data_IF_361030869569
#
_entry.id   IF_361030869569
#
_cell.length_a   1.000
_cell.length_b   1.000
_cell.length_c   1.000
_cell.angle_alpha   90.00
_cell.angle_beta   90.00
_cell.angle_gamma   90.00
#
_symmetry.space_group_name_H-M   'P 1'
#
loop_
_entity.id
_entity.type
_entity.pdbx_description
1 polymer ?
#
# COMPACT_ATOMS: atom_id res chain seq x y z
N UNK A 1 3.79 15.95 20.70
CA UNK A 1 4.56 15.57 19.48
C UNK A 1 3.65 14.25 19.03
N UNK A 2 3.66 14.05 17.93
CA UNK A 2 2.94 13.39 16.84
C UNK A 2 3.54 11.66 16.72
N UNK A 3 2.61 10.75 17.59
CA UNK A 3 2.79 9.51 17.28
C UNK A 3 2.22 9.10 16.13
N UNK A 4 1.10 10.14 15.06
CA UNK A 4 0.76 9.44 14.32
C UNK A 4 1.52 9.16 13.08
N UNK A 5 2.69 9.71 12.85
CA UNK A 5 3.43 9.46 11.84
C UNK A 5 4.46 8.39 11.93
N UNK A 6 4.61 7.47 13.30
CA UNK A 6 5.11 6.42 13.66
C UNK A 6 4.29 5.15 12.79
N UNK A 7 5.01 4.12 12.75
CA UNK A 7 4.43 3.41 11.97
C UNK A 7 4.47 2.29 12.95
N UNK A 8 3.16 1.88 13.21
CA UNK A 8 2.37 0.88 14.26
C UNK A 8 3.94 -0.66 13.60
N UNK A 9 3.80 -1.25 15.11
CA UNK A 9 5.35 -2.56 14.62
C UNK A 9 4.45 -3.42 13.59
N UNK A 10 3.23 -3.79 13.27
CA UNK A 10 2.53 -4.92 13.37
C UNK A 10 2.41 -4.34 11.73
N UNK A 11 2.12 -3.22 11.43
CA UNK A 11 2.04 -2.68 9.78
C UNK A 11 3.52 -2.65 9.65
N UNK A 12 4.34 -2.05 9.85
CA UNK A 12 5.94 -1.91 9.08
C UNK A 12 6.64 -3.35 9.59
N UNK A 13 6.54 -4.02 10.05
CA UNK A 13 6.44 -5.42 10.17
C UNK A 13 6.03 -6.31 8.95
N UNK A 14 5.01 -6.08 8.63
CA UNK A 14 4.26 -6.51 7.47
C UNK A 14 4.98 -6.06 6.15
N UNK A 15 5.01 -4.71 5.80
CA UNK A 15 5.71 -4.61 4.83
C UNK A 15 7.22 -4.88 4.75
N UNK A 16 7.53 -5.24 5.55
CA UNK A 16 9.50 -5.21 5.59
C UNK A 16 8.85 -7.01 5.30
N UNK A 17 7.92 -7.99 5.42
CA UNK A 17 7.50 -8.84 4.59
C UNK A 17 6.90 -9.46 3.85
N UNK A 18 7.25 -7.85 2.58
CA UNK A 18 6.64 -7.77 1.23
C UNK A 18 5.11 -8.06 1.40
N UNK A 19 4.74 -7.53 2.82
CA UNK A 19 2.81 -7.49 2.38
C UNK A 19 2.05 -6.06 2.21
N UNK A 20 1.49 -6.54 1.15
CA UNK A 20 0.41 -4.66 0.95
C UNK A 20 0.05 -4.49 2.30
N UNK A 21 0.03 -3.01 2.15
CA UNK A 21 -1.00 -2.40 2.83
C UNK A 21 -2.02 -1.02 2.09
N UNK A 22 -3.38 -1.26 2.12
CA UNK A 22 -4.20 0.03 1.69
C UNK A 22 -4.86 0.83 2.38
N UNK A 23 -5.16 1.69 2.37
CA UNK A 23 -6.49 3.01 2.92
C UNK A 23 -7.18 3.14 2.07
N UNK A 24 -8.19 3.40 2.06
CA UNK A 24 -9.51 3.84 1.58
C UNK A 24 -9.66 5.39 1.39
N UNK A 25 -9.64 6.34 0.62
CA UNK A 25 -9.28 7.61 0.32
C UNK A 25 -10.55 8.38 0.31
N UNK A 26 -11.06 9.86 0.17
CA UNK A 26 -11.70 10.46 -0.63
C UNK A 26 -11.59 10.20 -1.98
N UNK A 27 -12.83 9.98 -3.05
CA UNK A 27 -12.93 10.03 -4.23
C UNK A 27 -13.81 11.27 -4.77
N UNK A 28 -13.47 11.34 -6.03
CA UNK A 28 -13.68 12.59 -6.57
C UNK A 28 -15.34 12.74 -7.24
N UNK A 29 -16.00 11.44 -6.54
CA UNK A 29 -17.30 10.97 -7.26
C UNK A 29 -18.26 10.41 -6.33
N UNK A 30 -19.35 10.69 -5.88
CA UNK A 30 -19.93 9.00 -5.20
C UNK A 30 -19.91 7.94 -5.98
N UNK A 31 -19.94 7.98 -7.19
CA UNK A 31 -19.99 6.46 -8.18
C UNK A 31 -18.27 6.26 -7.85
N UNK A 32 -17.28 6.67 -7.35
CA UNK A 32 -15.89 6.13 -7.43
C UNK A 32 -15.32 5.76 -6.11
N UNK A 33 -14.63 5.23 -5.55
CA UNK A 33 -14.09 4.71 -4.38
C UNK A 33 -12.52 5.08 -4.89
N UNK A 34 -12.02 5.44 -4.17
CA UNK A 34 -10.47 5.41 -4.17
C UNK A 34 -9.98 5.20 -3.02
N UNK A 35 -8.41 4.81 -3.21
CA UNK A 35 -7.73 3.41 -2.56
C UNK A 35 -6.30 4.45 -2.70
N UNK A 36 -4.92 4.09 -1.43
CA UNK A 36 -4.16 4.21 -1.42
C UNK A 36 -3.38 2.95 -1.17
N UNK A 37 -3.07 2.01 -2.31
CA UNK A 37 -1.74 0.88 -1.60
C UNK A 37 -0.51 1.47 -1.42
N UNK A 38 0.30 0.34 -0.76
CA UNK A 38 1.27 0.67 -0.68
C UNK A 38 2.33 -0.79 -0.79
N UNK A 39 3.05 -0.66 -1.94
CA UNK A 39 3.47 -2.23 -2.00
C UNK A 39 5.12 -2.09 -2.15
N UNK A 40 5.48 -2.92 -1.28
CA UNK A 40 6.42 -3.64 -0.88
C UNK A 40 7.33 -3.94 -1.95
N UNK A 41 8.38 -3.28 -2.27
CA UNK A 41 9.51 -3.89 -3.50
C UNK A 41 10.18 -5.46 -3.07
N UNK A 42 10.48 -6.22 -4.10
CA UNK A 42 10.93 -7.71 -4.47
C UNK A 42 12.63 -7.03 -3.43
N UNK A 43 13.52 -8.14 -2.69
CA UNK A 43 14.37 -7.90 -2.56
C UNK A 43 14.98 -9.85 -3.11
N UNK A 44 16.53 -9.80 -3.02
CA UNK A 44 17.34 -10.55 -3.58
C UNK A 44 16.57 -12.22 -3.26
N UNK A 45 16.93 -11.78 -1.33
CA UNK A 45 16.37 -12.97 -1.05
C UNK A 45 14.89 -13.58 -1.18
N UNK A 46 13.65 -12.71 -1.79
CA UNK A 46 12.83 -13.30 -1.48
C UNK A 46 12.27 -14.82 -2.40
N UNK A 47 13.46 -14.75 -3.84
CA UNK A 47 13.60 -15.88 -4.16
C UNK A 47 13.63 -17.32 -3.83
N UNK A 48 14.44 -17.17 -2.91
CA UNK A 48 15.23 -18.37 -1.97
C UNK A 48 14.31 -19.00 -0.72
N UNK A 49 13.35 -17.42 -0.07
CA UNK A 49 12.41 -17.50 1.17
C UNK A 49 11.06 -17.98 0.22
N UNK A 50 10.82 -18.00 -1.31
CA UNK A 50 9.46 -18.23 -1.88
C UNK A 50 10.03 -19.97 -2.00
N UNK A 51 11.07 -20.13 -2.62
CA UNK A 51 11.52 -21.64 -2.94
C UNK A 51 11.42 -22.60 -1.78
N UNK A 52 12.06 -21.84 -0.81
CA UNK A 52 12.18 -22.89 0.60
C UNK A 52 10.73 -22.95 1.70
N UNK A 53 10.03 -22.14 0.83
CA UNK A 53 8.58 -21.98 2.09
C UNK A 53 8.59 -20.84 3.09
N UNK A 54 9.37 -19.84 3.19
CA UNK A 54 9.35 -19.27 3.79
C UNK A 54 9.22 -17.48 3.74
N UNK A 55 9.06 -16.42 4.71
CA UNK A 55 9.33 -14.98 4.14
C UNK A 55 10.60 -14.35 4.65
N UNK A 56 10.94 -13.66 3.62
CA UNK A 56 12.15 -13.27 4.34
C UNK A 56 11.63 -11.46 4.77
N UNK A 57 11.83 -11.53 6.26
CA UNK A 57 12.00 -9.87 6.49
C UNK A 57 13.24 -8.80 6.24
N UNK A 58 13.26 -7.66 5.43
CA UNK A 58 14.00 -6.89 5.06
C UNK A 58 13.57 -5.26 5.39
N UNK A 59 14.80 -4.63 5.93
CA UNK A 59 14.61 -3.73 5.87
C UNK A 59 14.96 -2.53 4.38
N UNK A 60 15.60 -3.35 3.99
CA UNK A 60 16.32 -2.75 2.60
C UNK A 60 15.17 -3.05 1.76
N UNK A 61 13.70 -2.80 1.34
CA UNK A 61 12.75 -3.02 0.44
C UNK A 61 12.59 -1.49 0.30
N UNK A 62 12.31 -1.24 -1.19
CA UNK A 62 11.25 0.08 -1.59
C UNK A 62 10.09 -0.40 -1.32
N UNK A 63 9.59 0.96 -1.69
CA UNK A 63 8.07 0.92 -1.53
C UNK A 63 7.73 1.49 -2.72
N UNK A 64 6.56 1.11 -3.61
CA UNK A 64 5.94 2.33 -4.46
C UNK A 64 4.12 2.28 -3.66
N UNK A 65 4.04 3.46 -3.60
CA UNK A 65 2.60 4.49 -3.17
C UNK A 65 1.62 4.50 -4.76
N UNK A 66 0.58 3.96 -4.98
CA UNK A 66 -0.22 4.19 -5.22
C UNK A 66 -1.54 5.01 -5.29
N UNK A 67 -2.19 6.24 -5.81
CA UNK A 67 -3.58 6.53 -5.30
C UNK A 67 -4.61 6.26 -6.10
N UNK A 68 -4.98 5.26 -6.44
CA UNK A 68 -6.08 4.84 -7.47
C UNK A 68 -7.99 5.33 -7.31
N UNK A 69 -8.44 5.67 -8.19
CA UNK A 69 -9.62 5.81 -7.98
C UNK A 69 -10.04 4.50 -9.03
N UNK A 70 -11.44 4.29 -8.68
CA UNK A 70 -11.89 2.87 -9.09
C UNK A 70 -13.54 3.10 -9.58
N UNK A 71 -14.07 3.06 -10.39
CA UNK A 71 -15.73 2.36 -10.74
C UNK A 71 -16.32 1.55 -9.43
N UNK A 72 -17.29 2.41 -8.27
CA UNK A 72 -17.69 1.66 -7.33
C UNK A 72 -18.91 0.34 -8.03
N UNK A 73 -19.19 0.13 -9.25
CA UNK A 73 -20.02 -0.77 -9.58
C UNK A 73 -19.25 -1.60 -10.41
N UNK A 74 -17.71 -1.56 -10.49
CA UNK A 74 -17.34 -2.50 -11.75
C UNK A 74 -15.95 -2.79 -10.19
N UNK A 75 -16.52 -2.37 -9.04
CA UNK A 75 -15.32 -3.49 -8.22
C UNK A 75 -15.10 -4.57 -7.57
N UNK A 76 -16.36 -4.77 -7.53
CA UNK A 76 -16.47 -6.43 -8.04
C UNK A 76 -16.43 -7.45 -8.23
N UNK A 77 -15.41 -7.55 -8.80
CA UNK A 77 -14.91 -8.24 -10.03
C UNK A 77 -13.61 -8.56 -10.63
N UNK A 78 -13.25 -9.41 -11.78
CA UNK A 78 -11.98 -9.32 -12.11
C UNK A 78 -11.64 -8.04 -13.30
N UNK A 79 -12.54 -7.14 -13.54
CA UNK A 79 -12.24 -6.28 -14.37
C UNK A 79 -12.14 -4.72 -13.39
N UNK A 80 -12.13 -5.00 -12.40
CA UNK A 80 -12.02 -4.07 -11.37
C UNK A 80 -10.86 -2.34 -11.95
N UNK A 81 -9.67 -3.18 -12.80
CA UNK A 81 -8.77 -2.04 -13.31
C UNK A 81 -9.63 -1.48 -14.71
N UNK A 82 -10.91 -1.82 -15.19
CA UNK A 82 -11.48 -0.73 -16.41
C UNK A 82 -12.14 0.12 -15.86
N UNK A 83 -11.12 1.03 -16.51
CA UNK A 83 -12.27 2.00 -15.57
C UNK A 83 -11.50 2.69 -14.29
N UNK A 84 -10.02 2.44 -14.08
CA UNK A 84 -9.44 2.71 -13.07
C UNK A 84 -8.43 3.71 -13.65
N UNK A 85 -8.57 4.88 -12.46
CA UNK A 85 -7.86 6.01 -12.71
C UNK A 85 -6.67 6.10 -11.85
N UNK A 86 -5.30 6.04 -12.04
CA UNK A 86 -3.85 6.60 -10.91
C UNK A 86 -3.90 8.04 -11.19
N UNK A 87 -4.55 8.12 -9.78
CA UNK A 87 -4.73 9.77 -9.47
C UNK A 87 -3.00 10.47 -9.29
N UNK A 88 -2.13 9.55 -8.61
CA UNK A 88 -0.72 9.89 -7.80
C UNK A 88 0.06 8.76 -7.80
N UNK A 89 1.21 8.22 -7.96
CA UNK A 89 2.18 7.47 -7.59
C UNK A 89 3.53 7.95 -6.89
N UNK A 90 4.20 7.63 -5.60
CA UNK A 90 5.57 7.83 -5.63
C UNK A 90 6.16 6.54 -5.60
N UNK A 91 7.72 6.56 -5.37
CA UNK A 91 8.22 5.41 -5.39
C UNK A 91 9.31 6.00 -3.68
N UNK A 92 9.37 5.27 -2.61
CA UNK A 92 10.34 5.49 -1.61
C UNK A 92 11.28 4.17 -1.33
N UNK A 93 12.36 4.93 -1.31
CA UNK A 93 13.50 3.56 -1.26
C UNK A 93 13.49 3.15 -0.17
N UNK A 94 13.35 3.70 0.61
CA UNK A 94 13.27 3.14 2.11
C UNK A 94 12.21 3.75 3.32
N UNK A 95 12.22 3.54 4.43
CA UNK A 95 10.84 3.39 5.10
C UNK A 95 10.75 4.85 5.59
N UNK A 96 12.22 5.84 6.04
CA UNK A 96 12.21 7.09 5.72
C UNK A 96 11.49 7.78 4.69
N UNK A 97 11.70 7.65 3.53
CA UNK A 97 10.85 8.13 2.19
C UNK A 97 9.82 7.74 2.47
N UNK A 98 9.36 6.41 2.81
CA UNK A 98 7.75 6.34 2.70
C UNK A 98 7.43 7.42 3.61
N UNK A 99 7.66 7.52 4.86
CA UNK A 99 6.86 8.40 5.71
C UNK A 99 7.20 9.48 4.86
N UNK A 100 7.79 9.99 4.28
CA UNK A 100 7.47 11.43 3.79
C UNK A 100 6.83 11.48 3.05
N UNK A 101 6.25 10.35 2.12
CA UNK A 101 5.83 10.66 1.03
C UNK A 101 4.15 10.33 1.87
N UNK A 102 3.70 9.98 2.39
CA UNK A 102 2.98 9.87 3.48
C UNK A 102 2.59 11.23 4.02
N UNK A 103 3.35 11.71 4.64
CA UNK A 103 3.30 13.13 5.13
C UNK A 103 2.59 14.07 4.09
N UNK A 104 3.37 14.43 2.90
CA UNK A 104 2.96 15.05 2.34
C UNK A 104 2.08 14.39 1.44
N UNK A 105 1.45 13.44 1.68
CA UNK A 105 -0.11 13.08 0.96
C UNK A 105 -1.44 13.05 2.21
N UNK A 106 -1.06 13.41 3.43
CA UNK A 106 -1.10 13.39 4.89
C UNK A 106 -2.42 12.50 4.96
N UNK A 107 -1.42 11.28 4.92
CA UNK A 107 -1.85 9.86 5.71
C UNK A 107 -1.53 9.52 6.76
N UNK A 108 -1.66 8.96 7.54
CA UNK A 108 -1.12 8.49 8.33
C UNK A 108 -0.71 7.04 8.46
N UNK A 109 0.02 6.34 8.50
CA UNK A 109 0.13 4.94 9.08
C UNK A 109 -0.71 4.01 9.78
N UNK A 110 -1.27 4.53 10.38
CA UNK A 110 -2.25 3.77 11.59
C UNK A 110 -3.54 3.48 10.83
N UNK A 111 -3.86 4.41 9.65
CA UNK A 111 -4.94 4.12 8.77
C UNK A 111 -4.87 3.21 7.66
N UNK A 112 -4.09 2.27 7.52
CA UNK A 112 -3.12 1.72 6.58
C UNK A 112 -3.75 0.34 7.37
N UNK A 113 -4.51 -0.76 6.60
CA UNK A 113 -4.59 -1.65 6.87
C UNK A 113 -4.13 -3.00 6.08
N UNK A 114 -4.00 -4.22 6.29
CA UNK A 114 -3.81 -5.22 5.15
C UNK A 114 -4.57 -5.15 3.76
N UNK A 115 -4.04 -5.08 2.80
CA UNK A 115 -4.60 -4.97 1.37
C UNK A 115 -6.01 -6.08 1.31
N UNK A 116 -6.08 -7.14 2.24
CA UNK A 116 -6.82 -8.38 2.21
C UNK A 116 -8.05 -8.01 2.94
N UNK A 117 -7.53 -6.66 4.21
CA UNK A 117 -8.78 -6.68 4.95
C UNK A 117 -9.54 -5.61 4.82
N UNK A 118 -9.19 -4.76 3.54
CA UNK A 118 -9.79 -3.57 2.98
C UNK A 118 -10.12 -4.34 1.69
N UNK A 119 -11.18 -3.12 1.16
CA UNK A 119 -12.01 -3.38 -0.60
C UNK A 119 -11.20 -2.76 -1.32
N UNK A 120 -9.78 -2.87 -1.25
CA UNK A 120 -8.95 -2.22 -2.54
C UNK A 120 -8.61 -3.56 -3.66
N UNK A 121 -9.46 -3.17 -4.70
CA UNK A 121 -9.74 -4.73 -5.42
C UNK A 121 -7.96 -5.49 -6.22
N UNK A 122 -7.25 -4.58 -5.40
CA UNK A 122 -5.75 -4.80 -6.22
C UNK A 122 -4.91 -5.91 -4.90
#
# INVERSE_FOLDING_TARGET
MTDELVWPLEKLSALRLGRRLAVEAPATGSERRAFVDITPGAVERDAEALREGWTQRSTARSFRVEHREYDAELLDGFDYDVGATLLRSADAANELELLTVLREWQLSPHQFQYAWDTSDPQ
#
